data_IF_666852696640
#
_entry.id   IF_666852696640
#
_cell.length_a   1.000
_cell.length_b   1.000
_cell.length_c   1.000
_cell.angle_alpha   90.00
_cell.angle_beta   90.00
_cell.angle_gamma   90.00
#
_symmetry.space_group_name_H-M   'P 1'
#
loop_
_entity.id
_entity.type
_entity.pdbx_description
1 polymer ?
#
# COMPACT_ATOMS: atom_id res chain seq x y z
N UNK A 1 -1.68 1.36 -9.03
CA UNK A 1 -1.55 1.70 -10.87
C UNK A 1 -0.04 0.73 -11.59
N UNK A 2 0.29 0.25 -12.50
CA UNK A 2 0.99 -0.67 -12.78
C UNK A 2 2.20 0.49 -13.86
N UNK A 3 1.47 1.93 -14.37
CA UNK A 3 1.87 2.74 -15.38
C UNK A 3 2.21 1.65 -16.75
N UNK A 4 3.32 1.94 -17.07
CA UNK A 4 4.03 1.03 -18.20
C UNK A 4 4.33 -0.34 -18.21
N UNK A 5 4.26 -0.86 -16.91
CA UNK A 5 4.52 -2.30 -16.44
C UNK A 5 5.47 -2.86 -15.81
N UNK A 6 6.90 -1.69 -15.72
CA UNK A 6 8.36 -2.18 -15.43
C UNK A 6 7.99 -3.29 -14.16
N UNK A 7 7.14 -2.88 -13.41
CA UNK A 7 7.20 -3.72 -11.69
C UNK A 7 6.21 -5.35 -12.02
N UNK A 8 5.29 -4.78 -12.61
CA UNK A 8 4.32 -5.51 -13.17
C UNK A 8 5.17 -6.49 -13.75
N UNK A 9 6.12 -6.35 -14.83
CA UNK A 9 6.86 -7.52 -15.67
C UNK A 9 7.80 -8.45 -14.39
N UNK A 10 8.12 -7.39 -13.62
CA UNK A 10 9.16 -8.09 -12.33
C UNK A 10 8.24 -9.56 -11.87
N UNK A 11 6.99 -8.89 -11.36
CA UNK A 11 6.29 -9.74 -10.42
C UNK A 11 5.85 -10.71 -11.20
N UNK A 12 5.09 -10.53 -12.63
CA UNK A 12 4.66 -12.06 -13.59
C UNK A 12 6.05 -12.89 -13.88
N UNK A 13 7.42 -12.60 -13.52
CA UNK A 13 8.32 -13.63 -13.83
C UNK A 13 8.52 -14.60 -12.08
N UNK A 14 7.66 -13.86 -11.49
CA UNK A 14 7.79 -14.93 -9.72
C UNK A 14 6.55 -15.01 -9.43
N UNK A 15 5.31 -14.52 -10.07
CA UNK A 15 4.11 -14.82 -8.71
C UNK A 15 3.49 -15.96 -10.12
N UNK A 16 2.82 -16.71 -9.32
CA UNK A 16 1.91 -17.99 -10.56
C UNK A 16 0.69 -16.66 -11.00
N UNK A 17 0.50 -15.44 -10.42
CA UNK A 17 -0.62 -14.65 -10.80
C UNK A 17 -0.49 -13.33 -10.95
N UNK A 18 -0.82 -12.21 -11.62
CA UNK A 18 -0.97 -11.21 -11.12
C UNK A 18 -1.68 -10.34 -11.87
N UNK A 19 -2.37 -9.72 -11.02
CA UNK A 19 -3.50 -8.68 -11.54
C UNK A 19 -3.21 -7.24 -11.64
N UNK A 20 -2.98 -6.30 -11.84
CA UNK A 20 -2.81 -5.02 -11.97
C UNK A 20 -3.80 -3.84 -12.64
N UNK A 21 -4.04 -3.62 -11.54
CA UNK A 21 -5.22 -2.26 -11.26
C UNK A 21 -4.49 -0.75 -11.87
N UNK A 22 -5.51 -0.45 -13.63
CA UNK A 22 -4.88 0.65 -13.85
C UNK A 22 -6.44 1.57 -13.82
N UNK A 23 -5.94 3.02 -13.82
CA UNK A 23 -7.13 4.10 -13.92
C UNK A 23 -6.81 4.59 -15.38
N UNK A 24 -5.98 4.58 -15.77
CA UNK A 24 -5.84 5.08 -17.15
C UNK A 24 -5.57 4.52 -18.46
N UNK A 25 -7.15 5.00 -18.61
CA UNK A 25 -6.96 3.92 -19.77
C UNK A 25 -6.35 4.16 -21.30
N UNK A 26 -5.71 5.35 -21.08
CA UNK A 26 -4.44 5.94 -22.33
C UNK A 26 -3.15 4.67 -21.99
N UNK A 27 -3.07 3.76 -20.55
CA UNK A 27 -1.76 2.95 -20.75
C UNK A 27 -2.30 1.24 -21.40
N UNK A 28 -3.25 1.31 -21.37
CA UNK A 28 -3.74 -0.01 -22.08
C UNK A 28 -3.11 -0.89 -23.25
N UNK A 29 -2.92 0.01 -24.15
CA UNK A 29 -2.36 -0.49 -25.00
C UNK A 29 -0.75 -1.10 -24.84
N UNK A 30 -0.44 -0.15 -24.07
CA UNK A 30 0.87 0.14 -23.83
C UNK A 30 1.09 -1.43 -22.78
N UNK A 31 0.48 -1.36 -22.37
CA UNK A 31 0.11 -2.71 -20.85
C UNK A 31 0.00 -3.90 -21.57
N UNK A 32 -1.07 -4.05 -22.86
CA UNK A 32 -1.06 -5.33 -23.50
C UNK A 32 0.00 -5.41 -24.13
N UNK A 33 0.82 -4.41 -24.60
CA UNK A 33 2.71 -4.50 -25.12
C UNK A 33 3.39 -5.29 -24.74
N UNK A 34 3.64 -4.70 -23.41
CA UNK A 34 4.09 -4.55 -22.42
C UNK A 34 4.59 -6.25 -21.64
N UNK A 35 3.11 -6.68 -20.97
CA UNK A 35 2.43 -8.02 -20.58
C UNK A 35 2.42 -9.33 -21.70
N UNK A 36 2.41 -9.21 -22.66
CA UNK A 36 2.36 -9.88 -24.36
C UNK A 36 2.70 -11.47 -23.71
N UNK A 37 4.34 -10.87 -23.38
CA UNK A 37 5.09 -12.33 -22.92
C UNK A 37 4.53 -13.15 -21.44
N UNK A 38 3.94 -12.37 -20.71
CA UNK A 38 3.55 -12.83 -19.17
C UNK A 38 2.21 -13.62 -19.34
N UNK A 39 1.54 -14.44 -19.74
CA UNK A 39 0.07 -14.99 -19.87
C UNK A 39 -0.50 -15.07 -18.29
N UNK A 40 0.29 -14.90 -17.37
CA UNK A 40 -0.44 -14.98 -16.01
C UNK A 40 -0.36 -13.86 -15.54
N UNK A 41 -0.12 -12.22 -16.23
CA UNK A 41 -0.26 -10.93 -15.95
C UNK A 41 -1.85 -10.33 -16.55
N UNK A 42 -2.54 -10.18 -16.17
CA UNK A 42 -3.59 -9.22 -16.21
C UNK A 42 -3.61 -7.65 -16.01
N UNK A 43 -4.34 -6.88 -16.54
CA UNK A 43 -4.37 -6.00 -16.31
C UNK A 43 -6.17 -5.49 -15.98
N UNK A 44 -6.49 -5.12 -14.77
CA UNK A 44 -7.79 -4.89 -14.44
C UNK A 44 -7.99 -3.40 -14.37
N UNK A 45 -9.22 -2.88 -15.05
CA UNK A 45 -9.42 -1.63 -15.53
C UNK A 45 -9.96 -1.06 -14.05
N UNK A 46 -9.86 0.35 -13.82
CA UNK A 46 -10.17 0.59 -12.67
C UNK A 46 -9.50 1.93 -11.54
N UNK A 47 -10.15 2.27 -10.64
CA UNK A 47 -10.00 2.55 -9.35
C UNK A 47 -9.41 1.65 -8.07
N UNK A 48 -8.28 1.82 -8.03
CA UNK A 48 -7.95 0.87 -6.50
C UNK A 48 -8.57 1.10 -5.12
N UNK A 49 -9.22 2.67 -5.52
CA UNK A 49 -9.85 2.91 -4.34
C UNK A 49 -11.21 3.09 -3.93
N UNK A 50 -11.95 2.55 -5.32
CA UNK A 50 -13.48 2.10 -6.11
C UNK A 50 -13.64 0.81 -5.81
N UNK A 51 -12.46 -0.05 -6.18
CA UNK A 51 -13.11 -1.58 -6.16
C UNK A 51 -12.84 -2.13 -4.85
N UNK A 52 -13.55 -3.08 -4.90
CA UNK A 52 -13.53 -4.00 -3.44
C UNK A 52 -12.46 -5.18 -3.74
N UNK A 53 -11.30 -4.57 -3.31
CA UNK A 53 -10.28 -5.57 -3.33
C UNK A 53 -10.26 -6.82 -3.08
N UNK A 54 -10.92 -7.08 -1.69
CA UNK A 54 -11.24 -8.34 -0.92
C UNK A 54 -11.82 -9.09 -1.91
N UNK A 55 -12.97 -8.81 -2.82
CA UNK A 55 -13.56 -9.49 -4.12
C UNK A 55 -12.91 -9.93 -4.94
N UNK A 56 -12.25 -8.51 -5.96
CA UNK A 56 -10.77 -8.87 -6.49
C UNK A 56 -9.84 -9.80 -6.25
N UNK A 57 -9.64 -9.88 -5.04
CA UNK A 57 -8.44 -10.93 -4.39
C UNK A 57 -8.97 -12.58 -4.53
N UNK A 58 -10.47 -12.56 -3.95
CA UNK A 58 -10.98 -13.97 -4.15
C UNK A 58 -11.16 -14.60 -5.47
N UNK A 59 -11.76 -13.58 -6.22
CA UNK A 59 -11.87 -14.00 -8.02
C UNK A 59 -10.75 -14.14 -8.86
N UNK A 60 -9.77 -13.26 -8.52
CA UNK A 60 -8.38 -13.65 -9.49
C UNK A 60 -7.42 -14.47 -8.57
N UNK A 61 -7.08 -14.45 -7.07
CA UNK A 61 -6.56 -15.69 -6.69
C UNK A 61 -6.92 -16.70 -6.08
N UNK A 62 -7.48 -17.26 -6.37
CA UNK A 62 -8.41 -18.52 -5.67
C UNK A 62 -7.39 -19.92 -5.80
N UNK A 63 -7.45 -20.29 -4.38
CA UNK A 63 -6.38 -21.18 -3.82
C UNK A 63 -4.94 -20.51 -3.96
N UNK A 64 -4.80 -19.17 -4.14
CA UNK A 64 -3.04 -18.63 -4.34
C UNK A 64 -3.13 -17.54 -2.56
N UNK A 65 -2.25 -17.41 -2.49
CA UNK A 65 -1.85 -16.43 -1.13
C UNK A 65 -1.80 -14.95 -2.06
N UNK A 66 -2.43 -13.86 -1.88
CA UNK A 66 -2.51 -12.47 -1.90
C UNK A 66 -1.91 -11.99 -1.67
N UNK A 67 -1.02 -10.89 -2.45
CA UNK A 67 -0.25 -9.96 -1.76
C UNK A 67 -0.16 -8.74 -2.58
N UNK A 68 -0.22 -7.67 -1.86
CA UNK A 68 -0.54 -6.91 -2.55
C UNK A 68 1.36 -6.05 -3.32
N UNK A 69 1.56 -5.21 -4.08
CA UNK A 69 2.76 -5.16 -4.25
C UNK A 69 3.03 -3.96 -5.08
N UNK A 70 3.25 -2.47 -4.97
CA UNK A 70 3.28 -1.19 -5.40
C UNK A 70 3.92 -0.20 -5.53
N UNK A 71 4.01 0.81 -6.44
CA UNK A 71 4.93 2.29 -6.09
C UNK A 71 3.74 3.17 -6.30
N UNK A 72 2.97 3.44 -4.71
CA UNK A 72 1.70 4.26 -4.70
C UNK A 72 2.65 6.23 -5.30
N UNK A 73 1.15 7.05 -5.99
CA UNK A 73 1.41 7.99 -6.26
C UNK A 73 1.73 8.73 -4.49
N UNK A 74 2.06 9.65 -4.75
CA UNK A 74 2.38 10.37 -3.37
C UNK A 74 1.03 11.39 -2.49
N UNK A 75 0.49 11.54 -3.53
CA UNK A 75 -1.05 12.57 -3.23
C UNK A 75 -1.88 11.27 -3.33
N UNK A 76 -2.24 9.96 -3.11
CA UNK A 76 -3.03 9.21 -2.35
C UNK A 76 -2.56 7.69 -1.66
N UNK A 77 -1.03 8.12 -1.66
CA UNK A 77 -0.63 7.13 -0.39
C UNK A 77 -1.51 6.24 0.87
N UNK A 78 -1.83 7.61 1.93
CA UNK A 78 -2.83 7.18 2.52
C UNK A 78 -3.80 6.29 2.46
N UNK A 79 -4.96 6.98 1.60
CA UNK A 79 -6.09 6.40 1.21
C UNK A 79 -5.61 5.17 0.72
N UNK A 80 -4.94 5.13 -0.22
CA UNK A 80 -4.50 3.61 -0.83
C UNK A 80 -4.38 2.38 0.00
N UNK A 81 -2.98 2.98 0.84
CA UNK A 81 -2.58 1.92 1.83
C UNK A 81 -4.08 1.80 3.32
N UNK A 82 -4.77 2.86 3.49
CA UNK A 82 -5.76 2.39 3.87
C UNK A 82 -6.62 1.25 3.53
N UNK A 83 -6.95 1.34 1.93
CA UNK A 83 -7.85 0.49 1.68
C UNK A 83 -7.25 -0.73 1.12
N UNK A 84 -5.91 -0.69 0.97
CA UNK A 84 -5.55 -2.20 1.26
C UNK A 84 -5.52 -2.94 2.64
N UNK A 85 -5.51 -2.24 3.49
CA UNK A 85 -5.30 -2.48 5.09
C UNK A 85 -6.46 -3.40 5.25
N UNK A 86 -7.09 -2.75 5.60
CA UNK A 86 -9.12 -2.78 5.35
C UNK A 86 -9.21 -3.74 4.41
N UNK A 87 -8.90 -4.35 3.39
CA UNK A 87 -9.13 -4.92 2.46
C UNK A 87 -9.34 -6.46 3.26
N UNK A 88 -8.06 -7.04 4.07
CA UNK A 88 -7.80 -7.63 5.34
C UNK A 88 -7.67 -9.14 4.23
N UNK A 89 -7.27 -9.14 3.29
CA UNK A 89 -7.27 -10.65 2.36
C UNK A 89 -5.79 -10.85 2.01
N UNK A 90 -4.87 -9.38 1.71
CA UNK A 90 -3.44 -9.73 1.50
C UNK A 90 -2.44 -10.42 2.60
N UNK A 91 -1.99 -11.02 2.38
CA UNK A 91 -0.48 -11.69 3.29
C UNK A 91 0.52 -10.63 3.55
N UNK A 92 1.04 -10.03 2.88
CA UNK A 92 1.79 -8.84 2.90
C UNK A 92 1.59 -7.61 1.70
N UNK A 93 1.42 -6.57 2.29
CA UNK A 93 1.33 -5.31 1.79
C UNK A 93 2.65 -5.22 1.19
N UNK A 94 3.71 -4.72 0.32
CA UNK A 94 4.85 -4.21 -0.09
C UNK A 94 4.50 -2.75 -0.87
N UNK A 95 4.75 -1.47 -0.45
CA UNK A 95 5.08 -0.07 -1.07
C UNK A 95 5.90 0.38 -0.96
N UNK A 96 6.38 1.10 -2.15
CA UNK A 96 7.29 2.52 -2.18
C UNK A 96 6.25 3.28 -2.09
N UNK A 97 6.90 4.32 -0.98
CA UNK A 97 5.72 5.65 -0.90
C UNK A 97 7.18 7.02 -0.79
N UNK A 98 7.01 7.74 -0.18
CA UNK A 98 7.71 9.11 0.19
C UNK A 98 8.83 8.47 1.60
N UNK A 99 9.99 8.56 1.71
CA UNK A 99 10.77 7.99 2.89
C UNK A 99 10.14 8.79 3.87
N UNK A 100 9.40 9.78 4.23
CA UNK A 100 8.97 10.71 5.31
C UNK A 100 7.63 9.73 5.69
N UNK A 101 6.86 9.96 4.96
CA UNK A 101 5.56 8.75 5.43
C UNK A 101 5.65 7.41 5.50
N UNK A 102 6.76 7.18 4.90
CA UNK A 102 7.16 5.86 5.71
C UNK A 102 8.20 5.74 6.75
N UNK A 103 8.63 6.50 7.14
CA UNK A 103 9.22 6.94 8.68
C UNK A 103 8.18 7.00 9.76
N UNK A 104 7.64 7.67 9.18
CA UNK A 104 6.29 8.28 10.05
C UNK A 104 5.43 7.04 10.49
N UNK A 105 4.62 6.08 9.25
CA UNK A 105 4.19 4.52 9.76
C UNK A 105 5.22 3.92 10.43
N UNK A 106 6.44 3.39 10.27
CA UNK A 106 7.43 3.19 11.11
C UNK A 106 8.23 2.99 12.71
N UNK A 107 7.32 4.72 12.64
CA UNK A 107 8.16 5.33 13.83
C UNK A 107 7.71 4.52 15.30
N UNK A 108 8.25 4.78 16.17
CA UNK A 108 7.72 4.35 17.73
C UNK A 108 6.82 5.85 18.64
N UNK A 109 6.21 4.69 19.30
CA UNK A 109 5.08 5.56 20.14
C UNK A 109 6.49 6.62 21.06
N UNK A 110 5.55 7.68 20.89
CA UNK A 110 6.53 9.24 21.66
C UNK A 110 7.66 9.63 20.91
N UNK A 111 8.01 9.46 19.44
CA UNK A 111 8.65 9.86 18.71
C UNK A 111 8.16 11.10 18.11
N UNK A 112 8.84 12.13 17.60
CA UNK A 112 8.19 13.29 16.89
C UNK A 112 7.53 12.90 15.75
N UNK A 113 8.15 12.18 14.75
CA UNK A 113 6.72 11.11 13.41
C UNK A 113 5.82 10.40 13.97
N UNK A 114 5.69 10.04 15.20
CA UNK A 114 4.42 9.08 15.68
C UNK A 114 3.14 9.89 15.71
N UNK A 115 2.03 9.24 14.74
CA UNK A 115 0.83 9.94 14.44
C UNK A 115 -0.01 9.29 14.42
N UNK A 116 -1.31 9.86 14.36
CA UNK A 116 -2.63 8.87 14.18
C UNK A 116 -2.65 7.62 13.11
N UNK A 117 -1.86 8.00 11.94
CA UNK A 117 -1.69 6.90 10.47
C UNK A 117 -1.17 5.90 11.07
N UNK A 118 0.15 6.18 12.22
CA UNK A 118 0.96 5.23 12.77
C UNK A 118 0.60 4.34 13.61
N UNK A 119 -0.51 4.92 14.14
CA UNK A 119 -1.31 4.20 15.04
C UNK A 119 -2.03 3.31 14.41
N UNK A 120 -2.99 3.52 13.44
CA UNK A 120 -3.89 3.19 12.44
C UNK A 120 -2.67 1.32 12.19
N UNK A 121 -1.57 1.91 11.35
CA UNK A 121 -0.89 1.10 10.46
C UNK A 121 -0.12 -0.10 11.68
N UNK A 122 0.57 0.18 12.51
CA UNK A 122 0.79 -0.88 13.60
C UNK A 122 -0.11 -1.57 14.43
N UNK A 123 -1.68 -1.12 14.48
CA UNK A 123 -2.55 -1.45 14.75
C UNK A 123 -2.67 -2.77 14.10
N UNK A 124 -2.87 -2.28 13.06
CA UNK A 124 -3.50 -3.45 12.08
C UNK A 124 -2.65 -4.75 11.63
N UNK A 125 -1.07 -3.77 11.43
CA UNK A 125 0.14 -4.53 10.70
C UNK A 125 1.20 -4.46 11.51
N UNK A 126 2.18 -5.04 11.09
CA UNK A 126 3.75 -4.68 11.51
C UNK A 126 4.58 -4.42 10.37
N UNK A 127 4.62 -3.03 10.16
CA UNK A 127 5.30 -2.05 9.26
C UNK A 127 6.75 -2.33 9.49
N UNK A 128 7.41 -2.62 8.67
CA UNK A 128 8.99 -2.61 8.26
C UNK A 128 9.68 -2.38 7.24
N UNK A 129 10.77 -1.16 7.28
CA UNK A 129 10.97 -0.30 6.27
C UNK A 129 11.93 -1.36 6.06
N UNK A 130 11.95 -1.43 4.75
CA UNK A 130 12.67 -2.49 4.05
C UNK A 130 14.45 -1.53 3.38
N UNK A 131 14.23 -0.74 2.77
CA UNK A 131 15.54 0.34 1.85
C UNK A 131 14.53 1.46 1.47
N UNK A 132 15.81 2.81 0.99
CA UNK A 132 15.74 4.20 0.93
C UNK A 132 15.60 3.61 -0.91
N UNK A 133 15.39 4.51 -1.35
CA UNK A 133 15.64 4.87 -2.79
C UNK A 133 15.56 6.17 -3.14
N UNK A 134 16.97 6.79 -3.92
CA UNK A 134 16.96 7.72 -4.23
C UNK A 134 16.37 8.22 -5.54
N UNK A 135 16.34 9.83 -5.57
CA UNK A 135 16.13 10.42 -6.53
C UNK A 135 16.33 10.40 -7.92
N UNK A 136 17.20 9.78 -8.51
CA UNK A 136 18.55 9.65 -9.35
C UNK A 136 18.14 7.86 -10.11
N UNK A 137 17.27 7.18 -9.21
CA UNK A 137 16.11 6.16 -9.64
C UNK A 137 14.95 6.52 -10.29
N UNK A 138 14.66 7.51 -10.65
CA UNK A 138 13.41 7.83 -10.94
C UNK A 138 13.57 8.86 -12.40
N UNK A 139 12.26 8.50 -13.44
CA UNK A 139 12.30 9.27 -14.35
C UNK A 139 11.28 10.08 -14.92
N UNK A 140 10.28 11.22 -14.62
CA UNK A 140 11.93 12.58 -14.01
C UNK A 140 11.77 12.04 -12.63
N UNK A 141 13.20 12.29 -12.17
CA UNK A 141 13.18 12.47 -10.78
C UNK A 141 12.53 13.30 -9.74
N UNK A 142 12.04 12.89 -8.76
CA UNK A 142 11.48 13.14 -7.45
C UNK A 142 12.40 14.50 -7.12
N UNK A 143 11.40 15.16 -6.21
CA UNK A 143 12.41 16.26 -5.16
C UNK A 143 12.87 15.17 -3.85
N UNK A 144 12.31 14.44 -3.39
CA UNK A 144 12.27 13.59 -2.57
C UNK A 144 12.32 12.20 -2.17
N UNK A 145 13.35 11.92 -1.56
CA UNK A 145 13.55 10.11 -1.78
C UNK A 145 12.53 9.96 -1.32
N UNK A 146 12.32 8.18 -1.81
CA UNK A 146 11.55 7.45 -1.55
C UNK A 146 11.55 5.79 -0.65
N UNK A 147 10.90 5.30 0.39
CA UNK A 147 11.38 4.02 0.60
C UNK A 147 10.53 3.32 0.52
N UNK A 148 10.55 1.52 0.66
CA UNK A 148 9.92 0.62 0.61
C UNK A 148 9.77 0.06 1.97
N UNK A 149 8.23 0.15 2.10
CA UNK A 149 8.10 -0.80 3.29
C UNK A 149 7.14 -2.20 3.11
N UNK A 150 7.11 -2.59 4.18
CA UNK A 150 6.18 -4.07 4.36
C UNK A 150 5.51 -4.31 5.25
N UNK A 151 4.29 -3.84 4.81
CA UNK A 151 3.15 -4.11 5.89
C UNK A 151 2.79 -5.68 5.72
N UNK A 152 2.99 -6.31 7.42
CA UNK A 152 2.45 -7.98 7.58
C UNK A 152 1.14 -7.46 8.55
N UNK A 153 0.33 -8.27 8.20
CA UNK A 153 -1.07 -8.09 8.92
C UNK A 153 -0.93 -9.10 9.90
N UNK A 154 -1.65 -8.49 11.01
CA UNK A 154 -1.51 -8.88 12.29
C UNK A 154 -2.48 -10.34 12.35
N UNK A 155 -1.93 -11.20 12.91
CA UNK A 155 -3.10 -12.26 13.30
C UNK A 155 -4.24 -11.97 14.62
N UNK A 156 -3.95 -11.40 15.10
CA UNK A 156 -4.65 -10.56 16.19
C UNK A 156 -4.70 -9.36 16.80
N UNK A 157 -5.55 -8.09 16.48
CA UNK A 157 -4.83 -7.03 16.96
C UNK A 157 -4.07 -6.87 18.69
N UNK A 158 -3.39 -5.86 18.80
CA UNK A 158 -2.23 -5.93 19.90
C UNK A 158 -2.60 -5.75 21.31
N UNK A 159 -4.46 -5.63 20.91
CA UNK A 159 -5.44 -5.17 22.35
C UNK A 159 -6.96 -5.23 21.59
N UNK A 160 -7.77 -6.40 22.31
CA UNK A 160 -8.93 -6.15 22.38
C UNK A 160 -9.61 -5.13 22.44
N UNK A 161 -10.21 -4.27 21.59
CA UNK A 161 -10.59 -3.10 21.82
C UNK A 161 -11.95 -2.94 21.98
N UNK A 162 -13.38 -2.75 22.88
CA UNK A 162 -14.65 -2.77 22.86
C UNK A 162 -15.70 -2.27 21.69
N UNK A 163 -14.75 -1.35 21.00
CA UNK A 163 -15.44 -0.39 20.04
C UNK A 163 -14.30 0.34 19.35
N UNK A 164 -13.62 -0.40 17.79
CA UNK A 164 -12.76 -0.34 17.03
C UNK A 164 -12.65 1.20 16.73
N UNK A 165 -14.14 1.48 16.16
CA UNK A 165 -14.34 2.81 15.21
C UNK A 165 -14.37 4.11 16.52
N UNK A 166 -14.55 4.06 17.90
CA UNK A 166 -14.36 4.85 18.78
C UNK A 166 -12.99 5.03 19.15
N UNK A 167 -12.10 4.05 19.11
CA UNK A 167 -10.62 4.24 19.63
C UNK A 167 -10.09 5.00 18.22
N UNK A 168 -10.35 4.33 16.75
CA UNK A 168 -10.03 5.85 15.94
C UNK A 168 -10.63 6.94 15.85
N UNK A 169 -11.60 6.94 16.47
CA UNK A 169 -11.89 8.39 16.44
C UNK A 169 -11.16 9.32 17.56
N UNK A 170 -10.92 8.44 18.82
CA UNK A 170 -10.58 9.19 19.58
C UNK A 170 -8.69 9.40 19.14
N UNK A 171 -8.43 8.43 18.69
CA UNK A 171 -6.76 8.94 18.13
C UNK A 171 -6.90 9.80 17.54
N UNK A 172 -7.25 9.79 16.44
CA UNK A 172 -7.64 11.00 15.35
C UNK A 172 -7.87 12.52 16.36
N UNK A 173 -9.03 12.78 16.92
CA UNK A 173 -8.83 13.70 17.71
C UNK A 173 -8.08 14.15 18.62
N UNK A 174 -6.85 13.18 18.94
CA UNK A 174 -6.05 13.17 19.98
C UNK A 174 -4.45 13.88 19.50
N UNK A 175 -4.77 13.94 17.75
CA UNK A 175 -3.48 14.41 17.44
C UNK A 175 -3.72 15.16 16.03
N UNK A 176 -4.94 15.60 16.26
CA UNK A 176 -6.02 17.00 15.51
C UNK A 176 -5.27 18.15 15.75
N UNK A 177 -4.48 18.18 17.01
CA UNK A 177 -4.03 19.69 17.56
C UNK A 177 -2.86 19.40 18.52
N UNK A 178 -1.92 18.90 17.61
CA UNK A 178 -0.29 18.65 18.20
C UNK A 178 -0.14 19.40 18.84
N UNK A 179 -0.16 20.67 19.48
CA UNK A 179 0.06 21.83 19.96
C UNK A 179 -0.34 22.22 21.34
N UNK A 180 -1.83 21.72 21.38
CA UNK A 180 -2.95 21.87 22.58
C UNK A 180 -2.83 20.38 23.16
N UNK A 181 -2.72 20.48 24.96
CA UNK A 181 -2.72 19.35 25.40
C UNK A 181 -4.18 19.14 25.72
N UNK A 182 -4.61 17.59 25.76
CA UNK A 182 -5.88 16.97 25.82
C UNK A 182 -6.48 17.70 27.22
#
# INVERSE_FOLDING_TARGET
>A
GPGIGPLTVQLARRAAKVAAIELDRTLYPILAETLAPYPNAEVVPGDAMKLDLAALAADKFSGLTPIACANLPYNITTPVLTALIEAGCFASITVMIQREVALRICAAPGSSDYGAFSVFCQYHTQPELLFEVGPECFLPAPKVTSAVIRLVPRSAPPQNLVDESFFFQVVRASFAQRRKTL
#
